data_IF_569967960696
#
_entry.id   IF_569967960696
#
_cell.length_a   1.000
_cell.length_b   1.000
_cell.length_c   1.000
_cell.angle_alpha   90.00
_cell.angle_beta   90.00
_cell.angle_gamma   90.00
#
_symmetry.space_group_name_H-M   'P 1'
#
loop_
_entity.id
_entity.type
_entity.pdbx_description
1 polymer ?
#
# COMPACT_ATOMS: atom_id res chain seq x y z
N UNK A 1 -77.14 -29.34 110.59
CA UNK A 1 -77.24 -30.93 110.51
C UNK A 1 -77.42 -30.53 108.83
N UNK A 2 -76.23 -30.86 108.36
CA UNK A 2 -75.25 -31.84 107.67
C UNK A 2 -75.55 -31.87 106.30
N UNK A 3 -74.03 -31.84 105.72
CA UNK A 3 -73.67 -32.52 104.34
C UNK A 3 -74.40 -32.75 103.14
N UNK A 4 -74.07 -32.23 102.36
CA UNK A 4 -73.42 -32.85 100.89
C UNK A 4 -74.30 -32.61 99.77
N UNK A 5 -74.60 -32.14 99.05
CA UNK A 5 -74.82 -31.59 98.03
C UNK A 5 -73.97 -30.36 96.84
N UNK A 6 -72.84 -30.16 97.41
CA UNK A 6 -72.19 -29.30 96.91
C UNK A 6 -70.72 -30.19 95.83
N UNK A 7 -70.43 -31.24 96.02
CA UNK A 7 -69.52 -32.22 95.06
C UNK A 7 -70.25 -32.69 93.56
N UNK A 8 -71.57 -32.57 93.26
CA UNK A 8 -71.93 -32.61 91.52
C UNK A 8 -71.81 -31.92 91.05
N UNK A 9 -71.56 -30.73 91.50
CA UNK A 9 -71.63 -29.30 90.07
C UNK A 9 -70.05 -28.95 89.90
N UNK A 10 -69.34 -29.31 90.93
CA UNK A 10 -67.92 -28.89 90.56
C UNK A 10 -67.44 -30.09 90.00
N UNK A 11 -67.97 -31.75 90.20
CA UNK A 11 -67.29 -32.54 89.07
C UNK A 11 -67.86 -32.91 87.74
N UNK A 12 -69.01 -31.86 87.28
CA UNK A 12 -69.80 -31.78 85.96
C UNK A 12 -68.79 -31.02 85.41
N UNK A 13 -68.61 -29.99 86.28
CA UNK A 13 -67.78 -28.49 85.42
C UNK A 13 -66.28 -29.40 85.27
N UNK A 14 -65.68 -29.80 85.74
CA UNK A 14 -64.11 -30.30 85.92
C UNK A 14 -64.46 -31.38 84.61
N UNK A 15 -65.38 -32.44 84.74
CA UNK A 15 -65.70 -33.43 83.46
C UNK A 15 -65.59 -32.58 82.39
N UNK A 16 -66.51 -31.55 82.24
CA UNK A 16 -66.91 -30.75 80.96
C UNK A 16 -65.67 -29.93 80.54
N UNK A 17 -64.95 -29.79 81.26
CA UNK A 17 -63.61 -28.88 80.73
C UNK A 17 -62.56 -29.99 80.46
N UNK A 18 -62.40 -30.70 81.11
CA UNK A 18 -61.68 -32.12 80.77
C UNK A 18 -61.69 -32.41 79.26
N UNK A 19 -62.94 -32.70 78.98
CA UNK A 19 -63.71 -33.13 77.84
C UNK A 19 -63.56 -32.55 76.69
N UNK A 20 -63.55 -31.04 76.98
CA UNK A 20 -63.31 -29.76 76.17
C UNK A 20 -61.48 -29.43 75.91
N UNK A 21 -61.07 -30.02 76.55
CA UNK A 21 -59.60 -30.09 76.44
C UNK A 21 -59.08 -31.24 75.63
N UNK A 22 -59.79 -32.67 75.99
CA UNK A 22 -59.57 -33.73 74.62
C UNK A 22 -60.03 -33.84 73.32
N UNK A 23 -61.29 -32.85 72.71
CA UNK A 23 -61.66 -32.49 72.01
C UNK A 23 -60.95 -31.75 71.03
N UNK A 24 -60.10 -30.58 71.43
CA UNK A 24 -59.02 -29.65 70.88
C UNK A 24 -58.33 -30.77 69.91
N UNK A 25 -57.38 -31.83 70.45
CA UNK A 25 -56.11 -32.35 70.28
C UNK A 25 -56.68 -33.42 69.03
N UNK A 26 -57.47 -33.91 68.20
CA UNK A 26 -57.32 -34.65 67.29
C UNK A 26 -58.05 -33.59 65.61
N UNK A 27 -57.48 -32.25 65.71
CA UNK A 27 -58.38 -31.62 64.62
C UNK A 27 -56.59 -30.87 63.71
N UNK A 28 -55.94 -31.30 64.63
CA UNK A 28 -54.75 -30.88 64.58
C UNK A 28 -53.57 -31.62 63.44
N UNK A 29 -53.54 -33.34 63.56
CA UNK A 29 -52.59 -33.86 62.37
C UNK A 29 -52.91 -33.86 61.15
N UNK A 30 -54.18 -33.93 60.53
CA UNK A 30 -54.10 -33.69 58.99
C UNK A 30 -53.20 -32.56 58.46
N UNK A 31 -53.14 -31.35 59.41
CA UNK A 31 -52.46 -30.06 58.82
C UNK A 31 -51.08 -30.31 58.98
N UNK A 32 -50.50 -30.64 60.14
CA UNK A 32 -49.53 -31.04 60.21
C UNK A 32 -48.33 -31.87 59.27
N UNK A 33 -49.54 -32.96 58.54
CA UNK A 33 -48.65 -33.93 57.60
C UNK A 33 -48.79 -33.12 56.47
N UNK A 34 -49.99 -32.38 56.02
CA UNK A 34 -50.18 -31.69 54.60
C UNK A 34 -48.93 -30.36 55.08
N UNK A 35 -48.16 -29.81 55.87
CA UNK A 35 -47.30 -28.97 55.95
C UNK A 35 -45.79 -29.53 55.41
N UNK A 36 -45.64 -30.80 56.21
CA UNK A 36 -44.71 -31.74 56.08
C UNK A 36 -44.03 -32.05 54.94
N UNK A 37 -45.03 -32.84 54.29
CA UNK A 37 -45.23 -33.02 52.62
C UNK A 37 -44.56 -31.40 51.45
N UNK A 38 -45.64 -30.72 52.08
CA UNK A 38 -44.85 -28.85 51.31
C UNK A 38 -43.50 -28.94 51.81
N UNK A 39 -43.24 -29.00 52.60
CA UNK A 39 -41.46 -28.29 53.12
C UNK A 39 -40.72 -29.89 52.45
N UNK A 40 -41.34 -31.05 52.32
CA UNK A 40 -40.65 -31.79 51.67
C UNK A 40 -40.15 -31.46 50.30
N UNK A 41 -41.43 -31.30 49.45
CA UNK A 41 -41.60 -30.99 47.98
C UNK A 41 -40.97 -29.58 47.73
N UNK A 42 -40.57 -28.49 48.81
CA UNK A 42 -40.12 -27.67 48.33
C UNK A 42 -38.32 -27.37 48.22
N UNK A 43 -38.09 -28.23 49.52
CA UNK A 43 -36.49 -28.84 49.75
C UNK A 43 -35.86 -29.11 48.63
N UNK A 44 -37.13 -30.39 48.01
CA UNK A 44 -36.48 -31.17 46.77
C UNK A 44 -36.02 -30.23 46.03
N UNK A 45 -37.33 -29.17 45.28
CA UNK A 45 -37.58 -28.01 44.27
C UNK A 45 -36.11 -27.38 44.71
N UNK A 46 -35.27 -26.92 45.85
CA UNK A 46 -34.42 -26.06 46.15
C UNK A 46 -33.42 -26.61 46.01
N UNK A 47 -32.91 -27.89 46.50
CA UNK A 47 -31.76 -29.12 46.22
C UNK A 47 -31.84 -28.92 44.23
N UNK A 48 -33.07 -29.58 44.28
CA UNK A 48 -33.27 -29.43 42.28
C UNK A 48 -32.62 -28.32 41.31
N UNK A 49 -33.35 -27.09 41.90
CA UNK A 49 -32.33 -25.73 41.52
C UNK A 49 -30.95 -25.37 41.80
N UNK A 50 -30.46 -25.74 43.10
CA UNK A 50 -28.81 -25.82 43.44
C UNK A 50 -28.33 -26.93 42.17
N UNK A 51 -28.43 -28.31 42.13
CA UNK A 51 -28.06 -28.69 41.16
C UNK A 51 -28.10 -28.29 40.22
N UNK A 52 -28.87 -27.72 39.19
CA UNK A 52 -29.32 -27.04 38.13
C UNK A 52 -28.27 -25.82 38.21
N UNK A 53 -28.53 -25.16 38.79
CA UNK A 53 -27.56 -23.81 38.76
C UNK A 53 -25.92 -24.29 38.44
N UNK A 54 -25.37 -25.24 39.87
CA UNK A 54 -23.96 -25.32 39.87
C UNK A 54 -23.66 -26.18 38.59
N UNK A 55 -24.56 -27.28 37.86
CA UNK A 55 -24.88 -27.51 36.60
C UNK A 55 -24.05 -26.62 35.57
N UNK A 56 -25.49 -25.81 35.63
CA UNK A 56 -25.25 -24.79 34.08
C UNK A 56 -24.01 -23.82 34.59
N UNK A 57 -23.54 -23.29 35.96
CA UNK A 57 -22.75 -22.49 36.42
C UNK A 57 -21.28 -23.30 35.85
N UNK A 58 -20.98 -24.64 36.07
CA UNK A 58 -20.00 -24.65 35.75
C UNK A 58 -19.85 -25.14 34.13
N UNK A 59 -20.55 -25.58 33.06
CA UNK A 59 -20.52 -25.42 31.91
C UNK A 59 -20.14 -24.17 31.55
N UNK A 60 -20.79 -23.13 31.97
CA UNK A 60 -20.79 -21.47 31.51
C UNK A 60 -19.20 -21.16 31.87
N UNK A 61 -18.86 -21.45 32.88
CA UNK A 61 -17.21 -21.49 33.38
C UNK A 61 -16.29 -21.89 32.72
N UNK A 62 -16.90 -23.21 31.98
CA UNK A 62 -16.00 -24.31 31.38
C UNK A 62 -15.86 -23.65 30.15
N UNK A 63 -16.69 -23.69 29.47
CA UNK A 63 -17.27 -22.50 28.23
C UNK A 63 -16.31 -21.26 27.78
N UNK A 64 -16.61 -20.18 28.55
CA UNK A 64 -15.68 -19.15 29.03
C UNK A 64 -14.62 -19.51 29.29
N UNK A 65 -13.97 -20.35 29.78
CA UNK A 65 -12.80 -20.72 30.11
C UNK A 65 -11.83 -21.36 28.99
N UNK A 66 -12.43 -21.72 28.26
CA UNK A 66 -12.19 -22.80 26.98
C UNK A 66 -12.04 -21.57 26.02
N UNK A 67 -13.02 -20.82 25.94
CA UNK A 67 -13.26 -19.97 24.96
C UNK A 67 -12.04 -18.67 24.60
N UNK A 68 -11.75 -18.02 26.52
CA UNK A 68 -10.47 -17.69 27.05
C UNK A 68 -9.14 -17.79 26.23
N UNK A 69 -9.29 -19.03 26.51
CA UNK A 69 -7.77 -19.83 26.32
C UNK A 69 -7.20 -20.11 25.09
N UNK A 70 -8.08 -20.08 24.42
CA UNK A 70 -8.87 -20.18 22.51
C UNK A 70 -8.01 -19.08 21.76
N UNK A 71 -9.11 -17.92 22.40
CA UNK A 71 -8.82 -16.18 21.94
C UNK A 71 -7.27 -16.10 22.44
N UNK A 72 -6.73 -16.25 23.54
CA UNK A 72 -5.32 -16.15 23.95
C UNK A 72 -4.50 -16.91 23.16
N UNK A 73 -4.52 -17.53 22.46
CA UNK A 73 -3.95 -18.38 21.35
C UNK A 73 -3.84 -17.85 20.16
N UNK A 74 -5.16 -17.37 19.81
CA UNK A 74 -5.10 -16.96 18.30
C UNK A 74 -4.60 -15.76 18.45
N UNK A 75 -4.88 -14.81 19.66
CA UNK A 75 -3.90 -13.44 19.84
C UNK A 75 -2.86 -13.29 19.50
N UNK A 76 -2.20 -14.28 20.24
CA UNK A 76 -0.41 -14.83 20.16
C UNK A 76 0.29 -14.66 18.71
N UNK A 77 -0.82 -15.82 17.84
CA UNK A 77 -0.60 -15.83 16.98
C UNK A 77 -0.23 -14.85 15.70
N UNK A 78 -1.44 -13.95 15.85
CA UNK A 78 -1.78 -12.71 15.13
C UNK A 78 -0.73 -11.31 15.65
N UNK A 79 -0.36 -11.41 16.78
CA UNK A 79 0.57 -10.72 17.47
C UNK A 79 2.04 -11.18 17.15
N UNK A 80 2.56 -12.50 16.54
CA UNK A 80 3.80 -12.42 16.06
C UNK A 80 4.09 -12.54 14.40
N UNK A 81 2.39 -12.59 13.88
CA UNK A 81 2.74 -12.45 12.54
C UNK A 81 2.39 -10.60 11.94
N UNK A 82 2.05 -9.85 12.93
CA UNK A 82 1.91 -8.49 12.79
C UNK A 82 3.69 -8.28 13.06
N UNK A 83 4.28 -8.82 13.80
CA UNK A 83 5.75 -8.75 14.26
C UNK A 83 6.61 -9.18 12.87
N UNK A 84 6.06 -10.48 12.53
CA UNK A 84 6.75 -10.61 11.28
C UNK A 84 6.51 -9.43 10.25
N UNK A 85 5.47 -9.21 9.93
CA UNK A 85 4.94 -7.82 8.76
C UNK A 85 5.82 -7.03 9.22
N UNK A 86 5.54 -6.23 10.20
CA UNK A 86 6.48 -5.02 10.88
C UNK A 86 7.90 -4.51 10.19
N UNK A 87 9.16 -6.48 10.76
CA UNK A 87 10.26 -6.57 10.74
C UNK A 87 10.36 -6.29 8.85
N UNK A 88 9.40 -7.16 8.41
CA UNK A 88 9.68 -7.26 7.07
C UNK A 88 9.52 -5.85 5.88
N UNK A 89 8.41 -5.10 6.62
CA UNK A 89 8.05 -3.66 6.31
C UNK A 89 9.65 -2.73 6.31
N UNK A 90 10.12 -2.84 7.81
CA UNK A 90 11.36 -2.21 8.26
C UNK A 90 12.18 -2.48 7.20
N UNK A 91 12.50 -3.85 6.89
CA UNK A 91 13.99 -4.26 5.96
C UNK A 91 13.51 -3.29 4.61
N UNK A 92 12.34 -3.09 4.14
CA UNK A 92 11.85 -3.11 2.59
C UNK A 92 11.80 -1.36 2.72
N UNK A 93 11.62 -0.70 3.75
CA UNK A 93 12.23 0.70 4.18
C UNK A 93 13.64 0.99 4.19
N UNK A 94 14.38 0.34 5.34
CA UNK A 94 15.74 0.33 4.58
C UNK A 94 16.39 0.26 3.26
N UNK A 95 15.95 -0.76 2.95
CA UNK A 95 16.36 -1.13 1.29
C UNK A 95 16.35 0.27 0.29
N UNK A 96 14.88 0.76 0.71
CA UNK A 96 14.27 2.13 -0.28
C UNK A 96 14.90 3.09 0.20
N UNK A 97 15.27 3.45 1.34
CA UNK A 97 16.12 4.41 1.63
C UNK A 97 17.75 4.36 1.46
N UNK A 98 18.03 3.11 1.28
CA UNK A 98 19.66 3.10 1.36
C UNK A 98 19.35 2.59 -0.90
N UNK A 99 18.45 2.72 -1.43
CA UNK A 99 18.04 2.84 -3.26
C UNK A 99 17.80 4.17 -3.51
N UNK A 100 17.22 5.05 -2.46
CA UNK A 100 17.20 6.39 -2.96
C UNK A 100 18.57 7.07 -2.25
N UNK A 101 19.07 7.03 -1.61
CA UNK A 101 20.12 7.50 -1.41
C UNK A 101 21.29 7.48 -2.77
N UNK A 102 21.89 6.30 -2.47
CA UNK A 102 22.19 5.72 -3.82
C UNK A 102 22.06 6.53 -5.13
N UNK A 103 20.58 6.50 -5.56
CA UNK A 103 19.95 7.41 -6.53
C UNK A 103 20.35 9.01 -6.88
N UNK A 104 20.17 9.54 -5.20
CA UNK A 104 19.83 10.90 -5.25
C UNK A 104 21.94 11.45 -5.31
N UNK A 105 22.20 10.25 -4.79
CA UNK A 105 24.35 10.93 -5.31
C UNK A 105 24.58 10.65 -6.41
N UNK A 106 23.76 9.54 -7.49
CA UNK A 106 24.25 9.53 -8.70
C UNK A 106 23.32 10.87 -9.61
N UNK A 107 22.48 11.25 -9.17
CA UNK A 107 22.25 12.09 -10.02
C UNK A 107 22.61 13.27 -9.72
N UNK A 108 22.51 13.98 -8.62
CA UNK A 108 23.76 14.75 -7.97
C UNK A 108 24.99 15.23 -8.44
N UNK A 109 25.65 13.70 -8.59
CA UNK A 109 26.64 13.81 -9.56
C UNK A 109 26.78 14.28 -11.18
N UNK A 110 25.41 13.50 -11.73
CA UNK A 110 25.04 13.54 -13.03
C UNK A 110 25.03 15.27 -13.34
N UNK A 111 24.43 15.58 -12.10
CA UNK A 111 24.16 17.54 -12.52
C UNK A 111 25.30 18.00 -12.22
N UNK A 112 26.15 17.64 -11.37
CA UNK A 112 27.22 18.26 -11.23
C UNK A 112 28.17 18.00 -12.30
N UNK A 113 28.23 17.38 -13.01
CA UNK A 113 28.65 16.85 -14.09
C UNK A 113 28.32 17.79 -15.46
N UNK A 114 27.14 17.60 -15.44
CA UNK A 114 26.44 18.48 -16.70
C UNK A 114 26.56 19.78 -16.53
N UNK A 115 26.61 20.34 -14.93
CA UNK A 115 26.95 21.78 -15.02
C UNK A 115 28.33 22.05 -15.29
N UNK A 116 29.34 21.60 -14.75
CA UNK A 116 30.70 22.04 -15.70
C UNK A 116 30.22 21.30 -16.71
N UNK A 117 30.03 20.62 -17.56
CA UNK A 117 30.58 20.82 -18.82
C UNK A 117 29.74 21.86 -19.67
N UNK A 118 28.08 22.19 -19.50
CA UNK A 118 27.67 23.76 -19.70
C UNK A 118 29.11 24.54 -19.61
N UNK A 119 29.58 24.90 -18.22
CA UNK A 119 30.31 26.28 -17.80
C UNK A 119 31.15 25.87 -19.05
N UNK A 120 31.20 24.87 -19.28
CA UNK A 120 33.04 24.55 -20.46
C UNK A 120 32.61 25.27 -21.76
N UNK A 121 31.47 24.63 -22.05
CA UNK A 121 30.66 24.72 -23.30
C UNK A 121 30.39 26.32 -24.08
N UNK A 122 30.00 27.09 -22.46
CA UNK A 122 29.64 28.69 -22.34
C UNK A 122 31.13 29.32 -22.60
N UNK A 123 32.23 28.57 -22.13
CA UNK A 123 33.74 29.50 -22.53
C UNK A 123 34.21 29.05 -23.62
N UNK A 124 33.72 28.04 -24.25
CA UNK A 124 34.00 27.39 -25.43
C UNK A 124 33.03 28.55 -26.78
N UNK A 125 32.25 28.88 -26.38
CA UNK A 125 31.05 29.41 -27.35
C UNK A 125 31.75 31.07 -27.15
N UNK A 126 31.82 31.39 -26.13
CA UNK A 126 32.39 32.99 -25.70
C UNK A 126 33.49 33.15 -26.69
N UNK A 127 34.82 32.33 -26.29
CA UNK A 127 36.21 32.27 -27.09
C UNK A 127 36.08 32.55 -28.73
N UNK A 128 34.62 31.22 -28.89
CA UNK A 128 34.82 30.92 -30.47
C UNK A 128 33.70 32.44 -31.14
N UNK A 129 32.90 33.33 -30.35
CA UNK A 129 32.37 34.22 -30.38
C UNK A 129 33.40 35.82 -30.69
N UNK A 130 34.38 35.75 -29.64
CA UNK A 130 35.66 36.41 -29.63
C UNK A 130 36.03 36.72 -30.78
N UNK A 131 36.77 34.99 -31.37
CA UNK A 131 37.37 34.91 -32.51
C UNK A 131 36.80 34.81 -34.21
N UNK A 132 35.36 35.10 -33.88
CA UNK A 132 34.85 35.71 -35.23
C UNK A 132 34.67 36.75 -35.35
N UNK A 133 34.44 37.51 -34.08
CA UNK A 133 34.46 39.45 -34.14
C UNK A 133 35.70 39.52 -34.46
N UNK A 134 37.30 38.78 -33.99
CA UNK A 134 38.68 39.45 -34.54
C UNK A 134 38.45 38.69 -36.27
N UNK A 135 37.80 38.27 -36.64
CA UNK A 135 37.84 37.52 -38.37
C UNK A 135 36.98 38.37 -38.67
N UNK A 136 35.77 38.93 -38.67
CA UNK A 136 35.05 40.30 -38.75
C UNK A 136 35.39 41.65 -39.13
N UNK A 137 36.50 42.03 -37.91
CA UNK A 137 36.84 43.30 -37.92
C UNK A 137 38.87 43.00 -39.16
N UNK A 138 39.14 42.13 -39.08
CA UNK A 138 40.35 41.50 -40.22
C UNK A 138 39.40 41.76 -41.47
N UNK A 139 38.53 41.59 -41.93
CA UNK A 139 38.04 41.21 -42.91
C UNK A 139 37.62 42.47 -43.38
N UNK A 140 36.92 43.37 -42.63
CA UNK A 140 36.46 44.79 -42.31
C UNK A 140 37.65 45.71 -42.96
N UNK A 141 38.75 45.59 -42.09
CA UNK A 141 39.95 46.22 -42.35
C UNK A 141 40.62 46.05 -43.49
N UNK A 142 40.75 44.91 -43.63
CA UNK A 142 41.21 44.30 -45.01
C UNK A 142 40.60 44.75 -46.29
N UNK A 143 39.37 44.97 -46.10
CA UNK A 143 38.55 45.86 -47.21
C UNK A 143 38.64 46.72 -47.68
N UNK A 144 39.65 47.49 -47.00
CA UNK A 144 40.02 49.11 -47.04
C UNK A 144 41.05 48.99 -47.74
N UNK A 145 42.14 48.40 -47.86
CA UNK A 145 43.42 48.17 -48.45
C UNK A 145 43.52 47.49 -49.58
N UNK A 146 42.54 47.10 -50.42
CA UNK A 146 42.77 46.66 -51.87
C UNK A 146 43.18 47.60 -52.80
N UNK A 147 44.80 48.18 -52.96
CA UNK A 147 44.97 48.72 -54.33
C UNK A 147 45.32 47.26 -54.90
N UNK A 148 45.37 47.80 -56.22
CA UNK A 148 45.61 46.44 -57.37
C UNK A 148 47.11 45.85 -57.21
N UNK A 149 47.35 44.88 -57.22
CA UNK A 149 48.57 44.30 -57.40
C UNK A 149 48.62 43.89 -59.12
N UNK A 150 49.57 43.91 -59.45
CA UNK A 150 50.03 43.32 -61.20
C UNK A 150 50.89 42.18 -60.65
N UNK A 151 50.24 40.82 -61.62
CA UNK A 151 50.57 39.50 -61.24
C UNK A 151 52.08 39.57 -62.13
N UNK A 152 53.10 38.51 -61.11
CA UNK A 152 54.06 38.11 -61.98
C UNK A 152 54.20 36.57 -61.49
N UNK A 153 54.30 35.64 -61.81
CA UNK A 153 54.91 33.95 -61.86
C UNK A 153 55.11 33.03 -60.98
N UNK A 154 55.44 32.26 -60.89
CA UNK A 154 55.24 30.50 -60.47
C UNK A 154 55.95 30.27 -59.38
N UNK A 155 55.55 29.32 -59.05
CA UNK A 155 55.97 28.00 -57.86
C UNK A 155 54.95 26.72 -58.44
N UNK A 156 56.27 25.63 -58.69
CA UNK A 156 55.92 24.41 -59.12
C UNK A 156 55.79 23.97 -57.56
N UNK A 157 54.69 22.45 -57.91
CA UNK A 157 54.45 21.27 -57.54
C UNK A 157 54.61 20.85 -56.30
N UNK A 158 53.73 20.54 -55.05
CA UNK A 158 53.58 19.53 -54.69
C UNK A 158 52.11 19.11 -54.61
N UNK A 159 52.34 17.50 -55.30
CA UNK A 159 51.30 16.77 -55.38
C UNK A 159 51.10 16.08 -54.02
N UNK A 160 49.85 16.19 -53.21
CA UNK A 160 49.41 15.26 -52.52
C UNK A 160 47.54 15.08 -52.77
N UNK A 161 47.65 13.80 -53.31
CA UNK A 161 46.56 13.07 -53.48
C UNK A 161 45.35 13.04 -52.24
N UNK A 162 44.28 13.69 -52.01
CA UNK A 162 43.29 13.19 -51.32
C UNK A 162 41.80 12.87 -51.88
N UNK A 163 41.71 11.64 -52.34
CA UNK A 163 40.51 11.34 -52.77
C UNK A 163 39.14 12.07 -52.20
N UNK A 164 38.39 12.63 -52.94
CA UNK A 164 36.96 12.83 -53.00
C UNK A 164 36.37 12.27 -52.01
N UNK A 165 36.12 12.01 -51.19
CA UNK A 165 35.09 11.77 -50.04
C UNK A 165 33.97 12.31 -51.13
N UNK A 166 32.96 11.34 -51.58
CA UNK A 166 32.15 11.86 -52.67
C UNK A 166 31.25 12.76 -51.41
N UNK A 167 31.29 13.77 -51.77
CA UNK A 167 29.87 14.65 -50.95
C UNK A 167 28.68 14.55 -52.32
N UNK A 168 28.27 13.52 -51.62
CA UNK A 168 26.45 13.17 -52.89
C UNK A 168 25.66 13.79 -51.87
N UNK A 169 25.50 15.76 -53.07
CA UNK A 169 24.39 16.51 -52.49
C UNK A 169 23.43 16.01 -53.16
N UNK A 170 22.40 15.30 -52.12
CA UNK A 170 20.84 15.34 -52.05
C UNK A 170 20.66 13.83 -52.93
N UNK A 171 19.65 13.64 -52.13
CA UNK A 171 18.13 14.21 -52.68
C UNK A 171 17.49 14.45 -51.21
N UNK A 172 17.17 15.82 -50.66
CA UNK A 172 16.34 16.66 -50.10
C UNK A 172 15.03 16.00 -50.20
N UNK A 173 14.56 15.37 -51.50
CA UNK A 173 13.23 15.64 -52.21
C UNK A 173 11.74 14.70 -51.70
N UNK A 174 12.35 13.58 -51.52
CA UNK A 174 10.88 12.91 -51.21
C UNK A 174 11.11 11.96 -49.65
N UNK A 175 12.39 10.79 -49.42
CA UNK A 175 12.55 10.67 -48.71
C UNK A 175 12.48 11.12 -47.21
N UNK A 176 13.03 12.12 -46.80
CA UNK A 176 12.64 12.64 -45.75
C UNK A 176 11.82 13.38 -45.63
N UNK A 177 10.95 13.80 -46.41
CA UNK A 177 9.29 13.96 -46.29
C UNK A 177 8.72 13.29 -45.37
N UNK A 178 9.07 12.08 -46.15
CA UNK A 178 8.19 10.79 -45.73
C UNK A 178 8.41 10.07 -44.42
N UNK A 179 9.39 10.34 -43.89
CA UNK A 179 10.04 10.09 -42.83
C UNK A 179 9.27 10.78 -42.09
N UNK A 180 9.68 12.33 -41.92
CA UNK A 180 8.93 12.98 -41.08
C UNK A 180 7.72 13.17 -40.91
N UNK A 181 6.35 12.41 -41.94
CA UNK A 181 5.39 12.17 -41.81
C UNK A 181 4.94 11.46 -41.15
N UNK A 182 5.98 10.47 -41.06
CA UNK A 182 5.50 9.14 -40.40
C UNK A 182 5.80 9.69 -38.92
N UNK A 183 6.96 10.43 -38.31
CA UNK A 183 7.14 10.71 -37.20
C UNK A 183 6.17 11.92 -36.31
N UNK A 184 5.90 12.74 -37.48
CA UNK A 184 4.64 13.73 -37.18
C UNK A 184 3.43 12.91 -36.25
N UNK A 185 2.92 11.80 -37.08
CA UNK A 185 1.96 11.06 -37.30
C UNK A 185 2.05 10.00 -35.35
N UNK A 186 3.32 9.90 -35.64
CA UNK A 186 3.57 9.14 -33.96
C UNK A 186 3.55 10.33 -33.02
N UNK A 187 4.01 11.33 -32.98
CA UNK A 187 4.40 12.28 -32.16
C UNK A 187 2.87 12.73 -32.27
N UNK A 188 1.81 13.03 -32.90
CA UNK A 188 0.27 13.17 -33.09
C UNK A 188 -0.48 11.55 -32.19
N UNK A 189 0.08 10.98 -31.65
CA UNK A 189 -0.42 9.83 -30.97
C UNK A 189 -1.13 8.89 -31.89
N UNK A 190 -1.00 8.94 -33.00
CA UNK A 190 -1.58 8.15 -34.25
C UNK A 190 -0.62 6.85 -34.63
N UNK A 191 -0.20 5.89 -33.14
CA UNK A 191 0.72 5.11 -33.55
C UNK A 191 0.46 3.64 -34.49
N UNK A 192 -1.10 3.54 -34.99
CA UNK A 192 -0.97 2.96 -36.18
C UNK A 192 -0.79 3.29 -37.83
N UNK A 193 -1.20 4.68 -38.03
CA UNK A 193 -0.45 5.21 -38.89
C UNK A 193 0.68 5.76 -39.10
N UNK A 194 1.38 5.74 -37.84
CA UNK A 194 2.62 6.07 -37.97
C UNK A 194 3.42 4.79 -38.29
N UNK A 195 2.99 3.63 -37.77
CA UNK A 195 3.88 2.45 -37.58
C UNK A 195 3.60 1.80 -39.51
N UNK A 196 2.92 2.22 -40.12
CA UNK A 196 2.32 1.89 -41.52
C UNK A 196 3.27 2.93 -42.29
N UNK A 197 2.85 4.28 -41.64
CA UNK A 197 4.51 5.23 -42.65
C UNK A 197 5.79 4.48 -42.94
N UNK A 198 5.91 3.78 -41.82
CA UNK A 198 7.41 3.58 -41.37
C UNK A 198 7.80 2.33 -42.18
N UNK A 199 6.74 1.15 -42.12
CA UNK A 199 7.29 0.04 -43.03
C UNK A 199 7.30 0.69 -44.63
N UNK A 200 6.24 1.57 -45.01
CA UNK A 200 6.20 2.36 -46.04
C UNK A 200 7.62 3.02 -46.78
N UNK A 201 8.07 3.58 -45.75
CA UNK A 201 9.21 3.71 -45.90
C UNK A 201 10.54 3.01 -46.08
N UNK A 202 10.63 1.99 -45.20
CA UNK A 202 11.55 1.29 -45.36
C UNK A 202 11.61 0.20 -46.86
N UNK A 203 10.23 -0.24 -47.11
CA UNK A 203 9.67 -0.83 -48.40
C UNK A 203 10.22 0.31 -49.57
N UNK A 204 10.41 1.81 -49.49
CA UNK A 204 10.73 2.28 -50.53
C UNK A 204 12.03 2.97 -50.57
N UNK A 205 12.50 3.18 -49.32
CA UNK A 205 14.00 3.04 -49.61
C UNK A 205 14.61 2.57 -48.45
N UNK A 206 14.83 1.02 -48.76
CA UNK A 206 15.22 0.27 -47.67
C UNK A 206 16.70 0.27 -47.27
N UNK A 207 17.45 1.12 -48.63
CA UNK A 207 18.97 1.77 -48.36
C UNK A 207 19.47 3.19 -48.05
N UNK A 208 18.19 3.72 -47.30
CA UNK A 208 18.37 5.40 -46.67
C UNK A 208 19.26 4.85 -45.20
N UNK A 209 19.89 6.25 -45.50
CA UNK A 209 21.28 6.59 -43.87
C UNK A 209 19.60 6.41 -42.47
N UNK A 210 18.29 6.73 -43.48
CA UNK A 210 17.09 6.38 -42.08
C UNK A 210 16.80 5.57 -41.86
N UNK A 211 16.84 4.60 -42.67
CA UNK A 211 16.01 3.10 -42.84
C UNK A 211 16.35 2.51 -41.28
N UNK A 212 17.64 2.67 -40.91
CA UNK A 212 17.33 2.37 -39.46
C UNK A 212 17.22 2.21 -38.70
N UNK A 213 16.55 3.89 -38.49
CA UNK A 213 16.07 5.10 -37.66
C UNK A 213 14.39 4.52 -37.53
N UNK A 214 14.30 4.06 -38.80
CA UNK A 214 12.72 3.64 -39.06
C UNK A 214 12.12 1.92 -38.48
N UNK A 215 13.35 1.47 -38.48
CA UNK A 215 12.84 0.17 -38.05
C UNK A 215 12.90 0.07 -36.27
N UNK A 216 13.09 1.40 -35.58
CA UNK A 216 13.10 1.22 -34.39
C UNK A 216 11.07 2.11 -33.79
N UNK A 217 10.65 2.55 -34.83
CA UNK A 217 9.46 3.26 -34.16
C UNK A 217 8.07 2.51 -34.52
#
# INVERSE_FOLDING_TARGET
MHLRKKGSGCLFFGIILFFGISFSSCVYDKEIIYLNDQMIALNKRVKSLEESLDSKLDRDLESKLTSIRSNQASLRVETEQLKGEVKGVSGRVEENEHLIKRAVERDLGAQDAARKELNELKGKVSEMDTSVKRHEEYLSSSAVRERPRPGAGPVERGEVKREPATRVVEPRSEELALYEKALASYREGKFEGSMEGFKDFLRKYPKSDRADNAQFW
#
